data_IF_138091638680
#
_entry.id   IF_138091638680
#
_cell.length_a   1.000
_cell.length_b   1.000
_cell.length_c   1.000
_cell.angle_alpha   90.00
_cell.angle_beta   90.00
_cell.angle_gamma   90.00
#
_symmetry.space_group_name_H-M   'P 1'
#
loop_
_entity.id
_entity.type
_entity.pdbx_description
1 polymer ?
#
# COMPACT_ATOMS: atom_id res chain seq x y z
N UNK A 1 -0.74 -7.86 16.54
CA UNK A 1 0.15 -7.47 15.46
C UNK A 1 0.20 -6.00 15.03
N UNK A 2 1.34 -5.49 14.54
CA UNK A 2 1.13 -3.84 14.27
C UNK A 2 1.23 -4.02 13.42
N UNK A 3 1.28 -2.43 11.93
CA UNK A 3 1.23 -2.59 10.50
C UNK A 3 1.99 -1.01 11.12
N UNK A 4 3.01 -0.27 10.18
CA UNK A 4 3.29 0.84 9.69
C UNK A 4 3.35 0.71 7.99
N UNK A 5 2.80 1.64 7.49
CA UNK A 5 2.11 1.54 6.24
C UNK A 5 3.15 3.09 5.96
N UNK A 6 3.49 3.17 4.83
CA UNK A 6 3.85 4.80 4.41
C UNK A 6 4.19 4.60 2.87
N UNK A 7 3.86 5.90 1.86
CA UNK A 7 3.80 5.92 0.38
C UNK A 7 4.74 7.04 -0.10
N UNK A 8 5.96 6.79 -0.84
CA UNK A 8 6.54 8.15 -1.10
C UNK A 8 6.12 8.31 -2.87
N UNK A 9 6.23 9.36 -3.20
CA UNK A 9 5.88 9.60 -4.70
C UNK A 9 4.52 9.66 -5.28
N UNK A 10 3.39 9.59 -4.39
CA UNK A 10 2.12 10.26 -4.52
C UNK A 10 1.51 10.80 -3.58
N UNK A 11 2.58 11.90 -3.21
CA UNK A 11 2.22 13.29 -2.63
C UNK A 11 3.61 14.02 -2.59
N UNK A 12 3.61 15.18 -1.95
CA UNK A 12 4.34 16.47 -1.85
C UNK A 12 5.93 15.52 -0.82
N UNK A 13 5.21 14.80 -0.20
CA UNK A 13 6.22 14.29 0.90
C UNK A 13 5.39 12.68 0.93
N UNK A 14 6.57 12.01 1.70
CA UNK A 14 6.07 10.57 2.06
C UNK A 14 5.21 11.06 3.00
N UNK A 15 3.87 9.74 3.01
CA UNK A 15 2.80 10.14 3.82
C UNK A 15 2.51 8.79 4.51
N UNK A 16 2.02 8.69 5.76
CA UNK A 16 1.87 7.20 6.45
C UNK A 16 0.51 7.39 6.38
N UNK A 17 0.01 5.70 5.91
CA UNK A 17 -1.44 5.66 5.59
C UNK A 17 -2.05 5.28 6.43
N UNK A 18 -2.88 5.67 7.63
CA UNK A 18 -3.48 5.23 8.70
C UNK A 18 -4.26 4.44 8.42
N UNK A 19 -5.28 4.90 7.45
CA UNK A 19 -6.43 4.29 7.24
C UNK A 19 -5.93 2.46 6.51
N UNK A 20 -5.22 2.49 5.85
CA UNK A 20 -4.31 1.37 5.51
C UNK A 20 -4.24 0.63 6.95
N UNK A 21 -3.77 1.10 7.61
CA UNK A 21 -3.03 0.22 9.12
C UNK A 21 -3.76 0.02 9.94
N UNK A 22 -4.63 0.87 9.98
CA UNK A 22 -6.32 0.15 10.64
C UNK A 22 -6.82 -0.76 9.97
N UNK A 23 -6.95 -0.80 8.70
CA UNK A 23 -7.78 -1.77 7.87
C UNK A 23 -6.47 -3.46 8.06
N UNK A 24 -5.80 -3.24 8.19
CA UNK A 24 -4.52 -4.26 8.41
C UNK A 24 -4.84 -4.88 10.03
N UNK A 25 -4.47 -4.12 11.14
CA UNK A 25 -5.06 -4.19 12.53
C UNK A 25 -5.73 -5.49 12.75
N UNK A 26 -5.28 -6.58 13.59
CA UNK A 26 -6.25 -7.50 13.54
C UNK A 26 -6.68 -8.78 12.69
N UNK A 27 -6.00 -8.35 11.34
CA UNK A 27 -6.82 -9.38 10.65
C UNK A 27 -5.68 -10.54 10.07
N UNK A 28 -6.56 -11.56 10.22
CA UNK A 28 -5.30 -12.70 9.37
C UNK A 28 -4.58 -12.70 8.70
N UNK A 29 -3.40 -13.35 8.50
CA UNK A 29 -2.47 -13.40 7.99
C UNK A 29 -2.62 -14.40 6.62
N UNK A 30 -3.77 -14.09 5.85
CA UNK A 30 -3.87 -14.83 4.78
C UNK A 30 -3.33 -13.61 3.12
N UNK A 31 -3.70 -14.49 2.10
CA UNK A 31 -3.83 -13.30 0.79
C UNK A 31 -4.56 -12.61 0.92
N UNK A 32 -5.52 -12.46 1.85
CA UNK A 32 -7.06 -11.43 1.77
C UNK A 32 -6.46 -10.13 2.12
N UNK A 33 -5.11 -9.98 2.72
CA UNK A 33 -4.55 -8.99 3.18
C UNK A 33 -4.66 -8.07 1.74
N UNK A 34 -4.12 -8.62 0.97
CA UNK A 34 -4.09 -7.69 -0.52
C UNK A 34 -5.15 -6.80 -1.01
N UNK A 35 -6.33 -7.55 -0.61
CA UNK A 35 -7.26 -7.16 -0.87
C UNK A 35 -8.14 -5.59 -0.26
N UNK A 36 -7.66 -6.01 1.61
CA UNK A 36 -8.10 -5.12 2.26
C UNK A 36 -7.14 -4.14 2.76
N UNK A 37 -5.85 -4.14 2.26
CA UNK A 37 -4.72 -3.26 1.92
C UNK A 37 -5.59 -2.54 0.69
N UNK A 38 -6.07 -2.91 -0.37
CA UNK A 38 -5.68 -2.38 -2.08
C UNK A 38 -7.47 -1.42 -1.80
N UNK A 39 -8.23 -1.52 -1.05
CA UNK A 39 -9.53 -1.06 -0.51
C UNK A 39 -9.70 0.09 0.83
N UNK A 40 -8.50 0.11 1.38
CA UNK A 40 -8.29 1.05 2.19
C UNK A 40 -8.40 2.33 2.01
N UNK A 41 -9.01 2.93 3.21
CA UNK A 41 -8.93 4.94 2.25
C UNK A 41 -7.10 5.00 2.60
N UNK A 42 -6.83 6.31 1.29
CA UNK A 42 -5.28 6.89 1.12
C UNK A 42 -5.48 8.21 1.37
N UNK A 43 -6.62 8.97 1.93
CA UNK A 43 -7.00 10.01 2.35
C UNK A 43 -5.30 10.97 2.42
N UNK A 44 -4.77 11.01 3.04
CA UNK A 44 -3.23 11.40 3.20
C UNK A 44 -2.72 11.66 1.97
N UNK A 45 -2.28 11.17 0.53
CA UNK A 45 -1.81 10.86 -0.58
C UNK A 45 -2.93 12.23 -1.60
N UNK A 46 -1.97 12.84 -2.38
CA UNK A 46 -1.97 14.08 -3.10
C UNK A 46 -1.84 14.05 -4.66
N UNK A 47 -2.54 12.90 -5.11
CA UNK A 47 -1.35 12.44 -6.43
C UNK A 47 -1.53 13.79 -7.34
N UNK A 48 -0.55 13.92 -7.89
CA UNK A 48 -0.44 14.62 -9.43
C UNK A 48 -0.38 14.35 -11.04
N UNK A 49 -0.87 14.64 -11.75
CA UNK A 49 -0.98 14.62 -12.77
C UNK A 49 0.51 14.94 -13.08
N UNK A 50 1.39 14.41 -14.26
CA UNK A 50 2.88 15.15 -14.70
C UNK A 50 2.99 13.85 -15.97
N UNK A 51 3.74 14.09 -16.44
CA UNK A 51 4.28 13.71 -17.71
C UNK A 51 4.74 11.85 -17.43
N UNK A 52 4.91 11.40 -16.67
CA UNK A 52 5.07 10.15 -16.39
C UNK A 52 3.69 9.65 -16.16
N UNK A 53 2.28 10.38 -15.73
CA UNK A 53 1.43 9.54 -15.23
C UNK A 53 0.19 10.56 -14.83
N UNK A 54 -1.22 10.39 -15.01
CA UNK A 54 -2.45 10.59 -14.52
C UNK A 54 -2.28 10.39 -12.75
N UNK A 55 -3.11 11.26 -12.03
CA UNK A 55 -3.37 11.47 -10.63
C UNK A 55 -3.85 9.84 -9.96
N UNK A 56 -4.75 9.88 -11.06
CA UNK A 56 -5.36 8.46 -11.08
C UNK A 56 -4.82 7.20 -10.99
N UNK A 57 -3.64 7.13 -11.99
CA UNK A 57 -2.58 6.03 -12.42
C UNK A 57 -1.45 5.83 -11.33
N UNK A 58 -1.64 7.19 -10.52
CA UNK A 58 -0.74 7.40 -9.37
C UNK A 58 -1.45 6.46 -8.51
N UNK A 59 -2.63 6.90 -8.25
CA UNK A 59 -3.35 6.16 -7.01
C UNK A 59 -3.31 4.97 -6.90
N UNK A 60 -3.58 4.34 -8.28
CA UNK A 60 -4.16 3.05 -8.29
C UNK A 60 -2.60 1.76 -8.22
N UNK A 61 -1.65 2.61 -8.70
CA UNK A 61 -0.47 2.47 -8.42
C UNK A 61 0.19 2.36 -6.89
N UNK A 62 0.18 3.33 -6.29
CA UNK A 62 0.09 2.89 -4.62
C UNK A 62 -0.40 2.13 -4.06
N UNK A 63 -1.50 1.64 -4.30
CA UNK A 63 -2.39 0.98 -3.41
C UNK A 63 -2.28 -0.53 -4.01
N UNK A 64 -1.99 -0.67 -5.66
CA UNK A 64 -1.43 -2.31 -5.92
C UNK A 64 -0.32 -2.48 -5.69
N UNK A 65 0.82 -1.39 -5.26
CA UNK A 65 2.21 -1.36 -4.84
C UNK A 65 2.09 -2.25 -3.02
N UNK A 66 1.42 -0.86 -2.62
CA UNK A 66 0.98 -1.42 -0.96
C UNK A 66 0.34 -3.00 -0.59
N UNK A 67 -0.48 -3.10 -1.58
CA UNK A 67 -1.02 -4.61 -1.23
C UNK A 67 0.16 -5.47 -1.55
N UNK A 68 0.71 -5.38 -2.35
CA UNK A 68 1.76 -6.41 -2.59
C UNK A 68 2.86 -6.47 -1.59
N UNK A 69 3.45 -5.34 -0.85
CA UNK A 69 4.17 -5.36 -0.33
C UNK A 69 3.56 -5.37 1.17
N UNK A 70 2.56 -5.60 1.60
CA UNK A 70 1.96 -6.06 2.95
C UNK A 70 2.24 -7.70 2.74
N UNK A 71 1.94 -8.24 1.47
CA UNK A 71 1.85 -9.40 1.33
C UNK A 71 3.10 -10.04 1.44
N UNK A 72 3.98 -9.65 1.09
CA UNK A 72 5.56 -9.97 0.95
C UNK A 72 5.92 -9.84 2.35
N UNK A 73 5.79 -8.47 3.09
CA UNK A 73 5.93 -8.66 4.68
C UNK A 73 5.41 -9.43 5.39
N UNK A 74 4.45 -10.01 5.31
CA UNK A 74 3.24 -10.94 6.03
C UNK A 74 3.82 -12.35 5.89
N UNK A 75 4.45 -12.28 4.68
CA UNK A 75 4.90 -13.83 3.97
C UNK A 75 3.28 -14.78 3.11
N UNK A 76 3.02 -13.98 2.82
CA UNK A 76 1.75 -14.43 2.20
C UNK A 76 1.68 -14.25 0.86
N UNK A 77 2.10 -15.25 0.11
CA UNK A 77 2.10 -14.77 -1.39
C UNK A 77 3.45 -15.65 -2.30
N UNK A 78 2.99 -16.29 -2.79
CA UNK A 78 4.04 -17.40 -3.59
C UNK A 78 5.12 -16.45 -4.54
N UNK A 79 6.15 -16.38 -3.74
CA UNK A 79 7.46 -15.73 -4.53
C UNK A 79 7.87 -14.53 -4.70
N UNK A 80 8.83 -13.48 -4.19
CA UNK A 80 10.33 -13.68 -4.58
C UNK A 80 10.41 -13.18 -3.41
N UNK A 81 11.81 -13.44 -2.75
CA UNK A 81 12.09 -12.81 -1.35
C UNK A 81 12.61 -11.40 -1.86
N UNK A 82 12.26 -10.47 -1.04
CA UNK A 82 12.90 -9.23 -1.03
C UNK A 82 14.46 -9.59 -1.00
N UNK A 83 15.30 -9.04 -2.11
CA UNK A 83 16.81 -9.20 -1.30
C UNK A 83 16.58 -7.71 -0.69
N UNK A 84 17.52 -8.10 0.66
CA UNK A 84 18.64 -7.44 1.42
C UNK A 84 19.62 -6.56 0.34
#
# INVERSE_FOLDING_TARGET
ADAAIAVGACSAVARRLEGVEAALRGQAVTPALADAAFSAPVDELSPIADVRGSAEYREHAAREIVARAVCAAAGVGGGAKAAA
#
